data_IF_222914871429
#
_entry.id   IF_222914871429
#
_cell.length_a   1.000
_cell.length_b   1.000
_cell.length_c   1.000
_cell.angle_alpha   90.00
_cell.angle_beta   90.00
_cell.angle_gamma   90.00
#
_symmetry.space_group_name_H-M   'P 1'
#
loop_
_entity.id
_entity.type
_entity.pdbx_description
1 polymer ?
#
# COMPACT_ATOMS: atom_id res chain seq x y z
N UNK A 1 -11.16 -22.29 -7.09
CA UNK A 1 -12.19 -21.63 -8.00
C UNK A 1 -13.36 -21.39 -7.46
N UNK A 2 -13.89 -22.05 -6.20
CA UNK A 2 -14.76 -21.46 -5.41
C UNK A 2 -15.06 -20.57 -4.94
N UNK A 3 -13.41 -20.41 -3.88
CA UNK A 3 -13.24 -19.34 -2.75
C UNK A 3 -13.16 -18.16 -3.71
N UNK A 4 -12.38 -17.99 -4.43
CA UNK A 4 -12.26 -16.56 -5.47
C UNK A 4 -13.79 -16.32 -5.99
N UNK A 5 -14.71 -16.70 -6.17
CA UNK A 5 -15.94 -16.03 -6.38
C UNK A 5 -16.56 -15.34 -4.90
N UNK A 6 -16.59 -15.68 -3.84
CA UNK A 6 -16.91 -15.72 -2.97
C UNK A 6 -15.77 -14.20 -1.96
N UNK A 7 -14.67 -14.03 -2.46
CA UNK A 7 -13.73 -13.15 -2.19
C UNK A 7 -14.37 -11.99 -3.42
N UNK A 8 -14.37 -12.47 -4.13
CA UNK A 8 -14.97 -11.18 -5.55
C UNK A 8 -16.68 -10.69 -4.76
N UNK A 9 -17.10 -11.82 -4.60
CA UNK A 9 -18.66 -11.03 -3.97
C UNK A 9 -18.58 -10.27 -2.85
N UNK A 10 -17.73 -10.43 -1.87
CA UNK A 10 -17.28 -10.24 -0.61
C UNK A 10 -16.66 -8.40 -0.82
N UNK A 11 -16.04 -8.70 -1.63
CA UNK A 11 -15.28 -7.34 -2.15
C UNK A 11 -15.61 -6.27 -2.49
N UNK A 12 -16.44 -7.50 -3.75
CA UNK A 12 -17.63 -5.83 -3.92
C UNK A 12 -18.60 -5.59 -3.52
N UNK A 13 -19.44 -6.26 -2.68
CA UNK A 13 -20.17 -5.84 -1.40
C UNK A 13 -19.63 -4.75 -0.46
N UNK A 14 -18.00 -4.80 -0.18
CA UNK A 14 -17.29 -3.97 0.85
C UNK A 14 -17.40 -2.51 0.31
N UNK A 15 -17.08 -2.63 -1.16
CA UNK A 15 -16.80 -1.25 -2.08
C UNK A 15 -18.06 -0.72 -2.21
N UNK A 16 -19.26 -0.84 -1.96
CA UNK A 16 -20.33 -0.26 -1.96
C UNK A 16 -20.51 1.06 -1.47
N UNK A 17 -21.49 1.88 -1.54
CA UNK A 17 -21.12 3.40 -1.29
C UNK A 17 -21.80 3.90 0.51
N UNK A 18 -22.22 2.88 0.44
CA UNK A 18 -22.31 3.08 2.55
C UNK A 18 -20.90 2.64 3.19
N UNK A 19 -20.33 1.72 2.61
CA UNK A 19 -18.83 1.37 3.02
C UNK A 19 -17.88 2.11 2.86
N UNK A 20 -17.75 3.15 1.68
CA UNK A 20 -16.84 4.09 1.55
C UNK A 20 -16.11 5.03 2.64
N UNK A 21 -16.95 5.21 3.88
CA UNK A 21 -16.53 6.37 4.82
C UNK A 21 -15.57 4.90 5.94
N UNK A 22 -15.73 3.98 5.71
CA UNK A 22 -14.87 3.06 6.66
C UNK A 22 -13.81 1.62 5.72
N UNK A 23 -13.80 1.68 4.21
CA UNK A 23 -13.31 1.00 3.43
C UNK A 23 -12.72 1.53 2.47
N UNK A 24 -11.67 1.44 1.85
CA UNK A 24 -10.70 1.99 0.89
C UNK A 24 -10.81 1.15 -0.27
N UNK A 25 -9.68 0.05 0.53
CA UNK A 25 -9.04 -0.77 -0.56
C UNK A 25 -9.44 -2.24 -0.07
N UNK A 26 -10.03 -3.02 -0.83
CA UNK A 26 -10.14 -5.16 -0.73
C UNK A 26 -8.99 -5.83 -1.73
N UNK A 27 -8.78 -6.33 -0.92
CA UNK A 27 -7.52 -7.24 -1.54
C UNK A 27 -7.48 -8.56 -1.25
N UNK A 28 -7.03 -9.34 -2.45
CA UNK A 28 -7.16 -10.76 -2.22
C UNK A 28 -6.62 -11.75 -3.72
N UNK A 29 -6.18 -12.66 -3.30
CA UNK A 29 -5.34 -13.86 -4.11
C UNK A 29 -6.74 -14.38 -4.88
N UNK A 30 -6.51 -13.94 -6.44
CA UNK A 30 -6.84 -14.60 -7.48
C UNK A 30 -6.53 -15.73 -8.03
N UNK A 31 -5.06 -16.14 -7.98
CA UNK A 31 -4.41 -17.30 -8.18
C UNK A 31 -3.29 -16.78 -7.75
N UNK A 32 -2.35 -18.37 -8.49
CA UNK A 32 -0.37 -18.28 -7.99
C UNK A 32 0.36 -17.16 -8.53
N UNK A 33 0.31 -15.96 -7.89
CA UNK A 33 1.06 -14.99 -7.22
C UNK A 33 0.58 -13.98 -8.36
N UNK A 34 -1.45 -13.93 -8.33
CA UNK A 34 -2.14 -13.40 -8.84
C UNK A 34 -2.54 -12.72 -7.96
N UNK A 35 -3.14 -11.34 -8.04
CA UNK A 35 -3.85 -10.60 -6.47
C UNK A 35 -4.75 -9.66 -7.57
N UNK A 36 -6.10 -9.20 -6.76
CA UNK A 36 -7.02 -8.04 -6.72
C UNK A 36 -6.91 -7.68 -6.21
N UNK A 37 -7.05 -6.12 -6.38
CA UNK A 37 -7.26 -5.16 -5.64
C UNK A 37 -9.04 -4.37 -6.10
N UNK A 38 -9.66 -4.14 -5.42
CA UNK A 38 -10.85 -3.92 -5.53
C UNK A 38 -11.22 -2.62 -4.53
N UNK A 39 -11.42 -1.22 -4.96
CA UNK A 39 -11.65 0.34 -4.25
C UNK A 39 -13.50 0.32 -4.79
N UNK A 40 -14.16 1.33 -3.95
CA UNK A 40 -15.16 2.23 -4.37
C UNK A 40 -14.91 2.70 -6.17
N UNK A 41 -14.41 2.78 -6.48
CA UNK A 41 -13.79 3.98 -7.78
C UNK A 41 -13.30 2.90 -9.03
N UNK A 42 -12.97 1.47 -8.76
CA UNK A 42 -12.42 0.67 -9.51
C UNK A 42 -11.88 -0.61 -9.17
N UNK A 43 -11.58 -1.39 -9.70
CA UNK A 43 -10.15 -2.57 -9.38
C UNK A 43 -9.08 -2.79 -10.36
N UNK A 44 -8.14 -3.55 -10.18
CA UNK A 44 -6.93 -3.72 -11.02
C UNK A 44 -6.54 -5.59 -10.50
N UNK A 45 -6.37 -6.29 -11.74
CA UNK A 45 -5.67 -7.13 -11.09
C UNK A 45 -3.93 -7.21 -11.59
N UNK A 46 -3.66 -8.08 -10.47
CA UNK A 46 -1.99 -7.80 -10.86
C UNK A 46 -0.83 -9.07 -10.59
N UNK A 47 -0.20 -9.47 -11.54
CA UNK A 47 1.04 -10.45 -11.21
C UNK A 47 2.30 -10.02 -10.63
N UNK A 48 2.74 -11.25 -9.76
CA UNK A 48 4.35 -11.16 -9.21
C UNK A 48 4.71 -11.84 -10.17
N UNK A 49 6.00 -11.58 -11.00
CA UNK A 49 7.00 -13.04 -11.82
C UNK A 49 8.44 -12.35 -11.46
N UNK A 50 8.44 -13.40 -10.90
CA UNK A 50 10.11 -13.80 -10.38
C UNK A 50 10.99 -13.34 -11.65
N UNK A 51 12.34 -12.30 -11.18
CA UNK A 51 13.43 -12.24 -12.20
C UNK A 51 14.79 -12.19 -11.66
N UNK A 52 15.66 -12.03 -12.27
CA UNK A 52 16.88 -12.44 -11.62
C UNK A 52 16.98 -10.75 -10.91
N UNK A 53 16.82 -9.92 -10.94
CA UNK A 53 16.88 -8.56 -10.72
C UNK A 53 15.78 -8.74 -9.27
N UNK A 54 15.09 -9.61 -8.79
CA UNK A 54 13.65 -9.47 -7.86
C UNK A 54 12.49 -9.77 -8.40
N UNK A 55 11.49 -9.62 -7.84
CA UNK A 55 10.21 -9.77 -8.27
C UNK A 55 9.87 -8.17 -9.11
N UNK A 56 8.92 -8.97 -9.98
CA UNK A 56 7.88 -7.57 -10.83
C UNK A 56 7.10 -7.76 -10.65
N UNK A 57 5.77 -6.82 -11.43
CA UNK A 57 5.03 -6.82 -11.23
C UNK A 57 4.17 -6.16 -12.49
N UNK A 58 3.19 -6.68 -12.98
CA UNK A 58 2.64 -6.49 -14.13
C UNK A 58 0.96 -6.43 -13.46
N UNK A 59 0.52 -5.40 -14.02
CA UNK A 59 -1.00 -4.99 -14.35
C UNK A 59 -1.53 -6.06 -15.57
N UNK A 60 -2.58 -7.00 -15.49
CA UNK A 60 -3.63 -8.08 -16.03
C UNK A 60 -4.17 -7.47 -16.66
N UNK A 61 -5.35 -6.48 -15.47
CA UNK A 61 -6.66 -5.68 -16.41
C UNK A 61 -6.88 -4.81 -15.43
N UNK A 62 -7.40 -4.10 -15.45
CA UNK A 62 -8.03 -2.58 -14.60
C UNK A 62 -9.46 -2.62 -15.38
N UNK A 63 -10.37 -1.82 -14.56
CA UNK A 63 -11.65 -2.12 -14.26
C UNK A 63 -11.92 -0.34 -13.87
N UNK A 64 -12.58 0.19 -14.63
CA UNK A 64 -12.64 2.04 -14.15
C UNK A 64 -11.80 2.24 -14.28
N UNK A 65 -10.81 2.48 -13.05
CA UNK A 65 -9.88 2.87 -12.41
C UNK A 65 -8.80 2.55 -11.44
N UNK A 66 -7.72 2.61 -11.69
CA UNK A 66 -6.71 1.39 -11.07
C UNK A 66 -6.40 1.85 -9.69
N UNK A 67 -7.04 1.55 -8.48
CA UNK A 67 -6.54 2.09 -7.06
C UNK A 67 -5.20 2.36 -7.01
N UNK A 68 -4.55 1.52 -7.47
CA UNK A 68 -2.93 1.48 -7.22
C UNK A 68 -2.75 2.31 -8.24
N UNK A 69 -2.84 2.88 -8.95
CA UNK A 69 -2.07 3.68 -9.98
C UNK A 69 -1.64 5.17 -9.58
N UNK A 70 -1.63 5.53 -8.30
CA UNK A 70 -0.09 6.56 -7.53
C UNK A 70 0.56 5.76 -6.78
N UNK A 71 1.81 5.75 -7.18
CA UNK A 71 2.83 5.54 -6.84
C UNK A 71 3.67 6.29 -6.33
N UNK A 72 3.58 7.40 -6.06
CA UNK A 72 4.26 8.66 -5.97
C UNK A 72 4.64 8.84 -4.44
N UNK A 73 5.91 8.61 -3.93
CA UNK A 73 6.13 9.00 -2.25
C UNK A 73 6.39 10.57 -1.82
N UNK A 74 6.47 11.31 -3.03
CA UNK A 74 6.25 12.85 -2.24
C UNK A 74 4.72 13.17 -2.54
N UNK A 75 3.05 12.38 -2.27
CA UNK A 75 2.40 12.69 -2.39
C UNK A 75 2.04 13.17 -1.39
N UNK A 76 1.48 14.56 -1.10
CA UNK A 76 1.04 15.42 -0.05
C UNK A 76 2.11 15.64 1.07
N UNK A 77 3.48 15.50 0.72
CA UNK A 77 4.70 15.54 1.34
C UNK A 77 4.85 17.22 2.00
N UNK A 78 4.98 17.10 3.62
CA UNK A 78 5.12 18.18 4.27
C UNK A 78 3.71 18.60 4.75
N UNK A 79 3.46 19.40 6.33
CA UNK A 79 2.42 19.28 6.81
C UNK A 79 1.62 20.13 6.66
N UNK A 80 1.35 21.45 5.61
CA UNK A 80 0.43 22.42 4.88
C UNK A 80 -0.48 21.16 3.63
N UNK A 81 0.60 20.49 3.03
CA UNK A 81 -0.52 19.63 1.95
C UNK A 81 -0.93 18.55 3.23
N UNK A 82 -0.56 17.74 3.79
CA UNK A 82 -1.18 16.82 4.94
C UNK A 82 -2.40 17.45 5.72
N UNK A 83 -2.43 18.84 6.14
CA UNK A 83 -3.35 19.30 6.70
C UNK A 83 -4.34 19.12 5.76
N UNK A 84 -4.20 20.09 4.35
CA UNK A 84 -5.48 20.08 3.51
C UNK A 84 -6.05 18.60 3.08
N UNK A 85 -5.29 17.82 3.18
CA UNK A 85 -6.25 16.05 2.52
C UNK A 85 -5.84 15.39 4.26
N UNK A 86 -6.74 15.96 5.25
CA UNK A 86 -6.00 14.78 6.66
C UNK A 86 -6.78 13.01 6.47
N UNK A 87 -7.62 12.88 5.68
CA UNK A 87 -7.98 11.66 5.22
C UNK A 87 -8.33 11.28 3.77
N UNK A 88 -6.81 11.32 3.01
CA UNK A 88 -6.97 11.26 1.71
C UNK A 88 -7.72 9.83 1.35
N UNK A 89 -8.10 10.18 -0.05
CA UNK A 89 -9.06 8.83 -0.77
C UNK A 89 -8.74 9.13 -2.18
N UNK A 90 -8.77 7.80 -2.70
CA UNK A 90 -8.65 7.85 -4.12
C UNK A 90 -7.46 8.41 -4.98
N UNK A 91 -8.10 9.35 -5.72
CA UNK A 91 -6.48 10.24 -6.47
C UNK A 91 -6.02 11.16 -5.95
N UNK A 92 -6.72 11.50 -4.48
CA UNK A 92 -5.25 12.37 -3.60
C UNK A 92 -4.34 10.89 -2.91
N UNK A 93 -5.23 9.96 -2.76
CA UNK A 93 -4.27 8.67 -2.06
C UNK A 93 -2.90 8.41 -3.13
N UNK A 94 -1.35 7.78 -2.50
CA UNK A 94 -0.89 7.43 -2.79
C UNK A 94 -0.16 6.03 -2.32
N UNK A 95 0.19 5.22 -3.14
CA UNK A 95 0.37 3.10 -2.47
C UNK A 95 1.38 3.13 -2.94
N UNK A 96 2.63 3.57 -2.52
CA UNK A 96 4.05 3.60 -3.22
C UNK A 96 4.62 1.68 -2.81
N UNK A 97 5.04 1.58 -3.70
CA UNK A 97 4.99 -0.10 -3.64
C UNK A 97 4.18 -1.16 -2.98
N UNK A 98 3.03 -1.03 -3.26
CA UNK A 98 1.53 -1.46 -2.88
C UNK A 98 1.36 -2.61 -3.70
N UNK A 99 2.06 -3.23 -4.51
CA UNK A 99 2.41 -4.54 -5.23
C UNK A 99 2.74 -5.12 -4.96
N UNK A 100 3.95 -4.75 -4.41
CA UNK A 100 5.10 -5.36 -3.60
C UNK A 100 4.66 -6.04 -2.09
N UNK A 101 3.84 -4.80 -1.20
CA UNK A 101 3.64 -4.63 0.29
C UNK A 101 2.38 -6.30 -0.07
N UNK A 102 1.22 -5.89 -0.75
CA UNK A 102 0.30 -6.72 -1.19
C UNK A 102 0.72 -8.52 -1.18
N UNK A 103 1.29 -8.52 -2.15
CA UNK A 103 2.10 -9.51 -2.42
C UNK A 103 2.91 -10.61 -0.83
N UNK A 104 3.67 -9.73 -0.28
CA UNK A 104 4.13 -10.29 0.80
C UNK A 104 3.34 -10.62 1.70
N UNK A 105 2.45 -9.77 2.01
CA UNK A 105 1.46 -9.77 2.75
C UNK A 105 0.31 -11.43 2.83
N UNK A 106 0.56 -11.92 1.67
CA UNK A 106 -0.22 -13.11 1.21
C UNK A 106 0.50 -14.31 1.22
N UNK A 107 2.02 -14.10 1.64
CA UNK A 107 3.29 -14.63 1.17
C UNK A 107 2.96 -15.88 2.77
N UNK A 108 2.48 -15.04 3.67
CA UNK A 108 2.47 -15.73 5.01
C UNK A 108 1.98 -16.98 4.79
N UNK A 109 2.22 -18.08 5.56
CA UNK A 109 1.51 -19.45 5.76
C UNK A 109 -0.07 -19.72 5.92
N UNK A 110 -0.43 -18.37 6.93
CA UNK A 110 -1.49 -17.92 7.61
C UNK A 110 -1.89 -16.77 7.34
N UNK A 111 -1.50 -15.94 6.11
CA UNK A 111 -2.29 -15.52 4.90
C UNK A 111 -3.89 -15.06 5.39
N UNK A 112 -4.48 -14.19 5.49
CA UNK A 112 -6.26 -14.18 5.01
C UNK A 112 -6.42 -14.31 3.90
N UNK A 113 -7.55 -14.72 3.97
CA UNK A 113 -8.16 -14.62 2.24
C UNK A 113 -8.66 -13.36 1.19
N UNK A 114 -8.46 -12.51 2.50
CA UNK A 114 -9.29 -11.33 1.94
C UNK A 114 -8.12 -10.35 3.11
N UNK A 115 -7.71 -8.99 2.34
CA UNK A 115 -7.26 -7.97 3.09
C UNK A 115 -8.09 -7.19 2.82
N UNK A 116 -8.60 -6.31 4.10
CA UNK A 116 -9.59 -4.88 3.96
C UNK A 116 -8.63 -3.51 4.44
N UNK A 117 -8.49 -2.64 3.67
CA UNK A 117 -7.40 -1.56 3.92
C UNK A 117 -8.93 -0.50 4.41
N UNK A 118 -8.53 -0.16 5.47
CA UNK A 118 -9.56 0.78 5.92
C UNK A 118 -9.61 1.99 5.28
N UNK A 119 -10.23 3.14 5.42
CA UNK A 119 -10.40 4.32 4.83
C UNK A 119 -9.54 5.22 5.97
N UNK A 120 -8.61 6.21 5.04
CA UNK A 120 -7.72 6.92 6.77
C UNK A 120 -8.79 7.78 7.31
N UNK A 121 -10.07 7.72 7.67
CA UNK A 121 -10.78 8.79 8.30
C UNK A 121 -11.54 7.17 9.22
N UNK A 122 -11.40 5.89 8.99
CA UNK A 122 -11.44 4.92 10.24
C UNK A 122 -11.04 5.03 11.18
N UNK A 123 -11.80 5.13 12.64
CA UNK A 123 -11.16 4.77 13.52
C UNK A 123 -12.23 3.90 14.37
N UNK A 124 -11.57 3.64 15.60
CA UNK A 124 -12.64 2.87 16.42
C UNK A 124 -12.33 2.79 17.84
N UNK A 125 -13.81 3.17 18.43
CA UNK A 125 -13.93 3.67 19.85
C UNK A 125 -13.44 4.82 19.96
N UNK A 126 -12.80 4.92 20.92
CA UNK A 126 -12.12 6.38 21.71
C UNK A 126 -11.06 6.79 21.02
N UNK A 127 -10.13 6.23 20.13
CA UNK A 127 -9.01 6.18 19.94
C UNK A 127 -9.07 7.37 18.64
N UNK A 128 -8.37 8.00 18.01
CA UNK A 128 -8.49 9.23 17.65
C UNK A 128 -7.69 9.15 16.51
N UNK A 129 -7.01 8.30 16.47
CA UNK A 129 -5.94 7.74 15.10
C UNK A 129 -5.58 6.35 15.15
N UNK A 130 -5.45 5.67 14.08
CA UNK A 130 -5.25 4.43 13.84
C UNK A 130 -3.69 3.87 12.69
N UNK A 131 -3.02 3.02 12.82
CA UNK A 131 -1.96 2.72 11.78
C UNK A 131 -2.14 1.38 11.10
N UNK A 132 -1.42 1.12 10.01
CA UNK A 132 -1.65 0.10 9.23
C UNK A 132 -2.28 0.33 8.03
N UNK A 133 -2.51 1.18 7.62
CA UNK A 133 -2.99 1.58 5.98
C UNK A 133 -1.80 1.74 4.61
N UNK A 134 -1.62 1.34 3.28
CA UNK A 134 -0.80 1.34 2.36
C UNK A 134 -0.86 2.60 1.96
N UNK A 135 -1.51 3.74 2.43
CA UNK A 135 -1.83 5.22 1.72
C UNK A 135 -0.52 5.72 2.46
N UNK A 136 -0.13 7.03 2.09
CA UNK A 136 0.83 7.94 1.70
C UNK A 136 1.34 8.02 3.10
N UNK A 137 0.16 8.68 3.80
CA UNK A 137 0.31 9.26 5.38
C UNK A 137 0.99 8.46 6.16
N UNK A 138 0.72 6.89 6.30
CA UNK A 138 1.09 5.63 7.08
C UNK A 138 2.19 5.03 6.34
N UNK A 139 2.42 5.23 4.89
CA UNK A 139 3.24 4.58 4.48
C UNK A 139 5.04 4.96 4.61
N UNK A 140 4.51 6.36 4.70
CA UNK A 140 6.58 6.97 4.84
C UNK A 140 6.18 7.30 5.94
N UNK A 141 8.00 6.96 6.30
CA UNK A 141 8.41 7.68 7.22
C UNK A 141 9.79 8.11 7.28
N UNK A 142 10.30 8.92 8.18
CA UNK A 142 11.74 9.90 7.72
C UNK A 142 12.77 8.76 8.06
N UNK A 143 13.61 8.47 7.36
CA UNK A 143 15.21 7.85 7.41
C UNK A 143 16.38 8.89 7.89
N UNK A 144 17.02 8.77 9.38
CA UNK A 144 17.87 9.40 9.49
C UNK A 144 19.62 8.54 10.20
N UNK A 145 20.19 9.00 9.61
CA UNK A 145 21.85 8.61 9.95
C UNK A 145 22.19 9.32 10.33
N UNK A 146 23.24 8.43 11.29
CA UNK A 146 24.63 9.80 12.28
C UNK A 146 25.36 8.31 12.89
N UNK A 147 26.51 9.12 12.77
CA UNK A 147 28.00 7.88 13.24
C UNK A 147 28.88 7.97 12.59
N UNK A 148 29.67 7.19 13.23
CA UNK A 148 31.42 6.68 12.77
C UNK A 148 30.34 6.36 10.98
N UNK A 149 31.89 7.17 10.11
CA UNK A 149 31.59 6.22 8.33
C UNK A 149 30.55 7.09 7.89
N UNK A 150 29.50 7.74 8.48
CA UNK A 150 28.36 8.65 8.11
C UNK A 150 28.44 9.65 7.59
N UNK A 151 28.65 10.43 6.29
CA UNK A 151 28.82 11.92 6.21
C UNK A 151 27.90 12.82 6.58
N UNK A 152 28.19 14.05 7.04
CA UNK A 152 27.38 15.14 7.49
C UNK A 152 26.49 15.59 6.35
N UNK A 153 25.82 14.76 5.33
CA UNK A 153 25.36 15.21 4.24
C UNK A 153 23.88 16.31 3.99
N UNK A 154 23.55 16.66 5.33
CA UNK A 154 21.87 17.36 5.35
C UNK A 154 20.98 16.48 5.32
N UNK A 155 20.40 16.93 4.47
CA UNK A 155 18.73 16.49 4.16
C UNK A 155 19.73 16.34 2.31
N UNK A 156 19.07 14.99 2.60
CA UNK A 156 19.03 14.48 0.91
C UNK A 156 17.59 14.03 0.23
N UNK A 157 17.50 14.78 -1.24
CA UNK A 157 16.51 14.90 -1.81
C UNK A 157 16.50 12.93 -2.54
N UNK A 158 15.10 12.54 -2.60
CA UNK A 158 14.99 11.02 -2.56
C UNK A 158 13.61 10.31 -2.06
N UNK A 159 14.01 8.86 -1.87
CA UNK A 159 13.15 7.95 -1.29
C UNK A 159 13.59 6.75 -1.63
N UNK A 160 13.84 6.52 -0.01
CA UNK A 160 14.72 4.76 -0.12
C UNK A 160 13.19 4.04 0.71
N UNK A 161 13.60 2.56 0.90
CA UNK A 161 12.54 1.63 1.24
C UNK A 161 13.39 1.27 2.22
N UNK A 162 12.26 0.56 3.41
CA UNK A 162 12.26 -0.01 4.91
C UNK A 162 13.44 -1.06 4.55
N UNK A 163 13.23 -1.78 3.27
CA UNK A 163 14.15 -2.63 2.68
C UNK A 163 15.56 -2.36 2.55
N UNK A 164 16.07 -1.26 2.54
CA UNK A 164 17.46 -0.37 2.00
C UNK A 164 17.71 -0.17 3.53
N UNK A 165 17.58 -0.52 4.61
CA UNK A 165 17.95 0.23 6.09
C UNK A 165 19.18 -0.73 6.37
N UNK A 166 18.91 -2.26 6.11
CA UNK A 166 19.66 -3.28 6.88
C UNK A 166 21.09 -3.15 5.52
N UNK A 167 20.97 -3.39 4.14
CA UNK A 167 22.15 -2.98 3.53
C UNK A 167 22.97 -1.82 3.80
N UNK A 168 21.97 -0.42 3.77
CA UNK A 168 22.90 0.96 4.17
C UNK A 168 23.50 0.43 5.64
N UNK A 169 23.37 -0.21 6.67
CA UNK A 169 23.78 -0.50 7.62
C UNK A 169 25.29 -1.16 7.40
N UNK A 170 24.73 -2.28 6.88
CA UNK A 170 26.43 -2.88 6.28
C UNK A 170 27.27 -2.35 5.91
N UNK A 171 27.09 -1.82 4.91
CA UNK A 171 28.20 -0.92 4.00
C UNK A 171 28.87 0.21 5.07
N UNK A 172 28.28 0.50 6.05
CA UNK A 172 28.92 1.52 7.32
C UNK A 172 29.43 1.02 8.83
N UNK A 173 29.38 -0.68 8.26
CA UNK A 173 30.14 -1.28 9.32
C UNK A 173 31.24 -1.60 8.65
#
# INVERSE_FOLDING_TARGET
MQFTRECEATARLLCEPKFNAAVDLVCFPTGQNQYAVVSPQGRTEFRRVSTDEGPRFETLTTERVDPLGSQDPAALLGSLAEQAAPFPTGDLNSFPFAQEQISQFFDAPHAPDLLIQHSAAHFVDSNLGQHGSLGIIQARAPFIARGPGIAPQGLRSGFVRMVDVAPTILEAL
#
